data_IF_700754833710
#
_entry.id   IF_700754833710
#
_cell.length_a   1.000
_cell.length_b   1.000
_cell.length_c   1.000
_cell.angle_alpha   90.00
_cell.angle_beta   90.00
_cell.angle_gamma   90.00
#
_symmetry.space_group_name_H-M   'P 1'
#
loop_
_entity.id
_entity.type
_entity.pdbx_description
1 polymer ?
#
# COMPACT_ATOMS: atom_id res chain seq x y z
N UNK A 1 13.12 21.87 -4.50
CA UNK A 1 11.68 22.90 -4.27
C UNK A 1 10.60 22.42 -3.58
N UNK A 2 10.39 22.92 -2.41
CA UNK A 2 9.59 22.22 -1.54
C UNK A 2 8.21 22.51 -1.79
N UNK A 3 6.96 22.00 -1.94
CA UNK A 3 5.74 22.10 -2.86
C UNK A 3 5.08 22.61 -1.26
N UNK A 4 4.93 24.03 -0.82
CA UNK A 4 4.19 24.42 -0.10
C UNK A 4 2.20 24.53 -0.50
N UNK A 5 1.54 23.81 -1.32
CA UNK A 5 0.50 24.56 -1.99
C UNK A 5 -0.50 23.05 -2.01
N UNK A 6 -1.53 23.14 -0.71
CA UNK A 6 -2.37 22.60 -1.17
C UNK A 6 -3.43 21.81 0.56
N UNK A 7 -2.54 21.53 1.22
CA UNK A 7 -3.13 20.83 2.52
C UNK A 7 -4.09 22.14 3.84
N UNK A 8 -4.21 23.21 3.40
CA UNK A 8 -5.03 23.92 4.18
C UNK A 8 -6.62 24.11 3.72
N UNK A 9 -6.59 24.01 2.40
CA UNK A 9 -7.89 23.96 2.22
C UNK A 9 -9.25 22.86 2.62
N UNK A 10 -8.92 21.56 2.47
CA UNK A 10 -8.90 19.96 2.88
C UNK A 10 -9.67 20.02 3.88
N UNK A 11 -8.45 20.30 4.38
CA UNK A 11 -8.92 20.18 6.49
C UNK A 11 -10.30 20.64 6.57
N UNK A 12 -10.28 21.96 6.12
CA UNK A 12 -11.60 23.14 6.41
C UNK A 12 -12.44 22.31 5.76
N UNK A 13 -12.89 21.33 5.18
CA UNK A 13 -14.09 20.84 4.15
C UNK A 13 -14.28 19.43 4.71
N UNK A 14 -13.30 18.99 6.16
CA UNK A 14 -13.53 17.97 7.19
C UNK A 14 -13.44 16.24 6.24
N UNK A 15 -12.93 16.44 5.19
CA UNK A 15 -12.38 15.39 4.32
C UNK A 15 -10.95 15.17 4.95
N UNK A 16 -10.09 14.39 5.39
CA UNK A 16 -8.98 13.57 4.86
C UNK A 16 -8.45 13.65 4.27
N UNK A 17 -7.28 13.85 3.49
CA UNK A 17 -7.14 12.95 2.19
C UNK A 17 -6.95 11.91 2.97
N UNK A 18 -7.24 11.67 1.46
CA UNK A 18 -7.27 9.70 2.05
C UNK A 18 -5.99 9.84 1.33
N UNK A 19 -4.98 9.13 1.80
CA UNK A 19 -3.44 8.53 1.83
C UNK A 19 -3.84 6.96 1.45
N UNK A 20 -3.12 6.96 0.06
CA UNK A 20 -2.83 5.41 -0.66
C UNK A 20 -1.42 4.95 -0.55
N UNK A 21 -1.96 3.82 -0.38
CA UNK A 21 0.08 3.46 -0.33
C UNK A 21 0.25 2.17 -1.36
N UNK A 22 1.82 1.64 -1.16
CA UNK A 22 1.94 0.44 -2.21
C UNK A 22 2.54 -0.08 -1.23
N UNK A 23 2.04 -1.30 -0.73
CA UNK A 23 2.54 -2.01 -0.01
C UNK A 23 3.40 -3.67 -1.06
N UNK A 24 4.91 -3.91 -0.32
CA UNK A 24 4.99 -5.13 -0.88
C UNK A 24 5.32 -6.02 -0.02
N UNK A 25 4.67 -7.26 -0.11
CA UNK A 25 4.67 -7.87 0.93
C UNK A 25 5.77 -9.41 0.48
N UNK A 26 6.39 -9.99 1.19
CA UNK A 26 7.04 -11.18 0.81
C UNK A 26 6.45 -12.80 1.37
N UNK A 27 6.04 -13.67 0.93
CA UNK A 27 5.06 -14.95 1.49
C UNK A 27 6.01 -15.46 1.76
N UNK A 28 6.54 -16.23 2.52
CA UNK A 28 7.40 -16.71 3.04
C UNK A 28 6.45 -18.06 4.35
N UNK A 29 5.93 -19.57 3.87
CA UNK A 29 5.80 -20.01 4.41
C UNK A 29 4.24 -19.75 4.86
N UNK A 30 3.19 -19.84 3.94
CA UNK A 30 2.15 -19.32 4.43
C UNK A 30 1.93 -17.56 4.97
N UNK A 31 2.96 -17.29 5.75
CA UNK A 31 3.49 -15.68 6.13
C UNK A 31 3.30 -14.85 5.33
N UNK A 32 2.87 -13.70 5.48
CA UNK A 32 2.69 -12.30 4.89
C UNK A 32 3.75 -11.59 5.64
N UNK A 33 5.00 -10.92 5.07
CA UNK A 33 5.51 -10.24 5.69
C UNK A 33 5.49 -9.27 4.90
N UNK A 34 5.67 -7.77 5.63
CA UNK A 34 5.49 -6.16 4.99
C UNK A 34 7.38 -6.13 4.96
N UNK A 35 7.54 -5.49 3.50
CA UNK A 35 8.99 -5.37 3.23
C UNK A 35 8.97 -4.07 2.82
N UNK A 36 8.29 -3.41 2.16
CA UNK A 36 8.02 -2.17 2.16
C UNK A 36 6.66 -1.15 2.05
N UNK A 37 6.19 0.20 2.49
CA UNK A 37 5.34 0.89 2.74
C UNK A 37 6.10 2.02 1.58
N UNK A 38 5.43 2.64 0.70
CA UNK A 38 5.23 4.22 0.31
C UNK A 38 3.66 4.33 0.11
N UNK A 39 3.73 5.97 0.49
CA UNK A 39 2.36 6.88 0.01
C UNK A 39 2.41 6.85 -1.51
N UNK A 40 0.94 6.62 -1.99
CA UNK A 40 1.11 7.18 -3.46
C UNK A 40 -0.02 7.92 -4.17
N UNK A 41 -0.10 8.75 -4.74
CA UNK A 41 -0.95 9.53 -5.25
C UNK A 41 -2.90 9.28 -5.92
N UNK A 42 -2.25 7.62 -5.86
CA UNK A 42 -3.36 6.68 -6.57
C UNK A 42 -4.73 7.02 -5.23
N UNK A 43 -5.78 6.61 -6.31
CA UNK A 43 -7.21 6.57 -5.13
C UNK A 43 -7.56 5.29 -4.61
N UNK A 44 -6.40 4.35 -4.75
CA UNK A 44 -6.83 3.48 -3.84
C UNK A 44 -5.40 2.24 -3.45
N UNK A 45 -4.98 1.47 -2.66
CA UNK A 45 -4.00 1.09 -2.19
C UNK A 45 -3.44 0.08 -3.04
N UNK A 46 -2.63 -0.19 -3.78
CA UNK A 46 -1.74 -1.48 -4.14
C UNK A 46 -0.98 -2.54 -3.61
N UNK A 47 -1.25 -3.71 -3.55
CA UNK A 47 -0.86 -4.70 -2.47
C UNK A 47 0.07 -5.42 -3.78
N UNK A 48 1.37 -5.46 -3.54
CA UNK A 48 2.38 -6.48 -4.32
C UNK A 48 2.52 -7.71 -3.60
N UNK A 49 2.19 -8.91 -3.82
CA UNK A 49 2.66 -10.27 -3.03
C UNK A 49 3.78 -10.73 -3.37
N UNK A 50 4.96 -11.30 -3.23
CA UNK A 50 6.05 -11.46 -3.78
C UNK A 50 5.82 -13.36 -3.32
N UNK A 51 5.87 -13.73 -3.96
CA UNK A 51 5.48 -15.56 -3.48
C UNK A 51 6.88 -16.57 -4.29
N UNK A 52 7.70 -17.07 -3.22
CA UNK A 52 8.90 -18.12 -3.64
C UNK A 52 8.64 -19.16 -4.61
N UNK A 53 7.34 -19.47 -4.31
CA UNK A 53 6.78 -20.91 -4.36
C UNK A 53 5.57 -20.93 -5.04
N UNK A 54 5.43 -22.11 -5.89
CA UNK A 54 3.74 -22.68 -6.44
C UNK A 54 2.86 -23.09 -5.09
N UNK A 55 3.45 -23.22 -4.37
CA UNK A 55 2.63 -23.93 -3.04
C UNK A 55 2.17 -22.77 -2.02
N UNK A 56 3.04 -21.72 -2.22
CA UNK A 56 2.64 -20.29 -1.29
C UNK A 56 1.88 -19.86 -2.02
N UNK A 57 1.44 -20.08 -3.54
CA UNK A 57 0.81 -19.68 -4.22
C UNK A 57 -0.96 -19.73 -4.34
N UNK A 58 -0.49 -21.17 -4.34
CA UNK A 58 -1.84 -21.80 -3.52
C UNK A 58 -2.55 -21.78 -2.65
N UNK A 59 -1.61 -22.23 -1.70
CA UNK A 59 -1.92 -21.11 0.07
C UNK A 59 -2.87 -19.63 -0.26
N UNK A 60 -2.32 -18.79 -0.90
CA UNK A 60 -3.15 -17.84 -0.93
C UNK A 60 -4.92 -17.55 -1.50
N UNK A 61 -4.58 -18.46 -2.66
CA UNK A 61 -5.88 -19.10 -3.09
C UNK A 61 -6.82 -19.57 -2.38
N UNK A 62 -6.90 -20.05 -1.48
CA UNK A 62 -7.53 -20.76 -0.48
C UNK A 62 -8.41 -19.61 0.75
#
# INVERSE_FOLDING_TARGET
MKDNRRYLLQIARGEQPKQSFIRIYTVINGEKKLQSENEIEFDEDINIEIVTSKAELLELQK
#
